data_IF_545848680964
#
_entry.id   IF_545848680964
#
_cell.length_a   1.000
_cell.length_b   1.000
_cell.length_c   1.000
_cell.angle_alpha   90.00
_cell.angle_beta   90.00
_cell.angle_gamma   90.00
#
_symmetry.space_group_name_H-M   'P 1'
#
loop_
_entity.id
_entity.type
_entity.pdbx_description
1 polymer ?
#
# COMPACT_ATOMS: atom_id res chain seq x y z
N UNK A 1 17.43 -5.35 26.97
CA UNK A 1 17.99 -6.53 27.69
C UNK A 1 17.44 -7.70 28.42
N UNK A 2 16.23 -7.93 27.91
CA UNK A 2 15.42 -9.33 28.67
C UNK A 2 15.60 -10.23 27.53
N UNK A 3 16.46 -10.22 26.50
CA UNK A 3 16.90 -11.12 25.35
C UNK A 3 18.59 -11.75 24.91
N UNK A 4 18.76 -10.71 25.85
CA UNK A 4 20.84 -11.03 25.56
C UNK A 4 21.21 -10.10 24.11
N UNK A 5 20.21 -9.68 22.62
CA UNK A 5 20.76 -9.23 21.90
C UNK A 5 21.51 -7.47 22.26
N UNK A 6 21.14 -7.30 22.90
CA UNK A 6 21.93 -5.57 22.72
C UNK A 6 22.77 -5.04 22.16
N UNK A 7 24.09 -6.39 22.73
CA UNK A 7 24.95 -5.95 21.81
C UNK A 7 25.40 -5.92 20.45
N UNK A 8 24.30 -6.53 19.64
CA UNK A 8 24.74 -6.60 18.34
C UNK A 8 23.33 -5.54 17.33
N UNK A 9 22.63 -4.63 18.64
CA UNK A 9 21.56 -3.56 17.86
C UNK A 9 22.40 -2.40 18.37
N UNK A 10 22.69 -1.68 17.19
CA UNK A 10 22.75 -0.08 16.86
C UNK A 10 21.76 0.15 16.60
N UNK A 11 21.54 1.50 16.81
CA UNK A 11 20.63 2.32 16.11
C UNK A 11 21.42 3.47 14.74
N UNK A 12 21.16 3.09 13.58
CA UNK A 12 21.88 3.11 12.11
C UNK A 12 20.70 4.44 11.60
N UNK A 13 19.45 4.76 11.81
CA UNK A 13 18.69 5.95 10.73
C UNK A 13 17.48 6.53 11.92
N UNK A 14 17.14 7.50 11.69
CA UNK A 14 16.23 8.47 12.49
C UNK A 14 14.93 8.71 10.82
N UNK A 15 14.14 8.40 10.94
CA UNK A 15 13.12 9.24 10.02
C UNK A 15 12.81 10.16 10.23
N UNK A 16 12.67 11.25 9.11
CA UNK A 16 12.44 12.51 9.37
C UNK A 16 11.53 13.50 8.47
N UNK A 17 10.64 14.42 8.23
CA UNK A 17 9.75 15.09 6.99
C UNK A 17 10.49 15.84 7.07
N UNK A 18 11.47 16.77 7.32
CA UNK A 18 11.87 17.91 7.15
C UNK A 18 12.50 18.44 6.20
N UNK A 19 12.89 17.13 5.37
CA UNK A 19 13.24 17.35 3.87
C UNK A 19 12.74 15.41 3.62
N UNK A 20 13.08 15.59 1.81
CA UNK A 20 12.81 14.51 1.07
C UNK A 20 14.49 13.64 0.77
N UNK A 21 15.19 14.11 1.93
CA UNK A 21 16.62 13.94 1.40
C UNK A 21 16.78 12.27 2.39
N UNK A 22 17.95 11.01 1.46
CA UNK A 22 18.29 10.01 2.31
C UNK A 22 19.76 10.64 2.55
N UNK A 23 20.11 10.92 4.10
CA UNK A 23 21.12 11.60 4.53
C UNK A 23 22.54 10.15 5.10
N UNK A 24 23.15 10.02 4.90
CA UNK A 24 24.09 8.60 5.42
C UNK A 24 24.99 9.62 5.93
N UNK A 25 26.13 9.65 7.22
CA UNK A 25 27.07 9.43 7.85
C UNK A 25 27.62 8.78 8.00
N UNK A 26 29.12 9.18 8.12
CA UNK A 26 29.94 8.32 8.69
C UNK A 26 31.03 9.09 9.33
N UNK A 27 31.77 8.85 10.78
CA UNK A 27 32.01 10.02 11.89
C UNK A 27 32.08 11.19 11.72
N UNK A 28 30.29 11.52 11.78
CA UNK A 28 29.94 13.10 11.43
C UNK A 28 30.25 13.83 10.14
N UNK A 29 30.46 12.62 9.24
CA UNK A 29 30.76 13.45 8.26
C UNK A 29 29.65 13.08 6.93
N UNK A 30 28.69 13.72 6.21
CA UNK A 30 28.00 13.58 5.20
C UNK A 30 28.75 12.61 4.23
N UNK A 31 28.76 11.76 3.65
CA UNK A 31 29.22 10.58 2.18
C UNK A 31 27.73 10.69 1.67
N UNK A 32 26.43 10.98 1.61
CA UNK A 32 25.44 10.51 0.59
C UNK A 32 24.16 11.51 1.08
N UNK A 33 23.95 12.55 0.48
CA UNK A 33 22.96 13.09 0.71
C UNK A 33 22.67 13.27 -0.91
N UNK A 34 21.28 12.41 -0.89
CA UNK A 34 20.14 12.51 -2.22
C UNK A 34 19.13 12.56 -1.85
N UNK A 35 18.51 13.22 -3.12
CA UNK A 35 16.69 13.05 -3.14
C UNK A 35 15.71 11.37 -2.57
N UNK A 36 15.29 11.21 -1.89
CA UNK A 36 14.76 9.93 -2.08
C UNK A 36 14.04 9.80 -3.17
N UNK A 37 12.96 10.62 -3.73
CA UNK A 37 12.40 10.36 -5.41
C UNK A 37 13.66 10.03 -6.36
N UNK A 38 15.08 10.38 -6.37
CA UNK A 38 15.43 10.07 -7.13
C UNK A 38 16.10 8.26 -7.21
N UNK A 39 16.61 8.43 -5.68
CA UNK A 39 16.82 7.16 -5.33
C UNK A 39 15.82 5.88 -6.15
N UNK A 40 14.70 6.25 -5.90
CA UNK A 40 13.55 5.59 -5.72
C UNK A 40 13.17 5.19 -7.21
N UNK A 41 13.20 6.12 -7.85
CA UNK A 41 12.98 6.12 -9.40
C UNK A 41 14.62 5.23 -9.59
N UNK A 42 15.94 5.45 -9.69
CA UNK A 42 16.86 4.14 -10.12
C UNK A 42 16.59 2.99 -9.43
N UNK A 43 16.17 2.91 -8.66
CA UNK A 43 15.57 1.60 -8.23
C UNK A 43 14.09 1.16 -9.17
N UNK A 44 13.48 1.49 -9.30
CA UNK A 44 12.14 1.43 -10.07
C UNK A 44 12.32 1.24 -11.93
N UNK A 45 13.46 1.81 -12.07
CA UNK A 45 13.54 1.67 -13.69
C UNK A 45 13.78 0.49 -14.16
N UNK A 46 13.99 -0.14 -13.72
CA UNK A 46 14.44 -1.31 -14.28
C UNK A 46 12.89 -1.91 -14.91
N UNK A 47 12.41 -1.91 -13.46
CA UNK A 47 10.19 -1.94 -14.05
C UNK A 47 9.70 -1.74 -14.48
N UNK A 48 10.12 -0.22 -14.56
CA UNK A 48 9.36 0.67 -16.07
C UNK A 48 10.01 0.44 -17.59
N UNK A 49 11.15 -0.55 -17.43
CA UNK A 49 11.40 -0.23 -18.34
C UNK A 49 11.09 -1.93 -19.23
N UNK A 50 10.84 -2.78 -18.36
CA UNK A 50 10.11 -3.89 -18.92
C UNK A 50 8.98 -3.71 -19.22
N UNK A 51 8.19 -2.57 -18.09
CA UNK A 51 6.63 -1.96 -18.31
C UNK A 51 6.57 -2.02 -20.02
N UNK A 52 7.50 -0.58 -19.91
CA UNK A 52 7.25 0.01 -21.28
C UNK A 52 7.38 -1.11 -22.74
N UNK A 53 8.17 -2.03 -22.42
CA UNK A 53 8.21 -2.90 -23.60
C UNK A 53 7.37 -4.25 -23.75
N UNK A 54 6.42 -3.80 -22.57
CA UNK A 54 5.52 -5.75 -22.60
C UNK A 54 3.73 -4.98 -22.70
N UNK A 55 3.79 -3.97 -21.83
CA UNK A 55 2.26 -3.14 -21.70
C UNK A 55 2.10 -1.58 -22.31
N UNK A 56 1.39 -0.79 -22.11
CA UNK A 56 0.87 0.30 -22.20
C UNK A 56 2.54 1.27 -22.37
N UNK A 57 3.10 1.98 -22.83
CA UNK A 57 4.13 3.00 -22.56
C UNK A 57 3.61 4.04 -22.06
N UNK A 58 2.51 4.86 -22.51
CA UNK A 58 2.24 5.75 -21.72
C UNK A 58 1.80 5.58 -20.47
N UNK A 59 0.96 4.53 -20.03
CA UNK A 59 0.83 3.80 -19.07
C UNK A 59 2.07 3.90 -17.63
N UNK A 60 2.73 3.20 -18.41
CA UNK A 60 3.97 3.06 -17.56
C UNK A 60 5.10 3.63 -17.16
N UNK A 61 4.82 4.69 -18.13
CA UNK A 61 5.51 6.26 -18.26
C UNK A 61 4.67 7.34 -17.01
N UNK A 62 3.40 7.21 -16.75
CA UNK A 62 2.71 7.74 -16.32
C UNK A 62 3.12 7.14 -14.34
N UNK A 63 2.67 6.02 -14.34
CA UNK A 63 3.06 5.37 -13.38
C UNK A 63 4.77 5.54 -12.66
N UNK A 64 5.64 5.54 -13.52
CA UNK A 64 7.04 5.92 -13.40
C UNK A 64 7.34 7.43 -12.92
N UNK A 65 6.63 8.33 -13.38
CA UNK A 65 6.46 10.05 -13.48
C UNK A 65 6.40 9.78 -12.10
N UNK A 66 4.76 9.22 -11.52
CA UNK A 66 4.37 9.62 -10.15
C UNK A 66 5.25 9.52 -9.20
N UNK A 67 6.26 9.03 -9.27
CA UNK A 67 7.01 8.97 -8.19
C UNK A 67 7.97 10.28 -7.62
N UNK A 68 7.57 11.55 -8.95
CA UNK A 68 8.50 12.43 -8.62
C UNK A 68 7.69 13.61 -7.64
N UNK A 69 6.37 12.93 -7.48
CA UNK A 69 5.08 13.44 -6.27
C UNK A 69 5.68 13.87 -4.71
N UNK A 70 6.52 14.65 -4.55
CA UNK A 70 7.42 14.40 -3.13
C UNK A 70 5.46 14.74 -1.96
N UNK A 71 4.72 15.03 -2.45
CA UNK A 71 3.44 15.59 -1.66
C UNK A 71 2.33 14.28 -1.84
N UNK A 72 2.48 13.38 -2.48
CA UNK A 72 1.17 12.14 -2.69
C UNK A 72 1.09 11.77 -1.56
N UNK A 73 0.10 11.77 -0.61
CA UNK A 73 -0.54 11.74 0.43
C UNK A 73 -0.80 9.66 0.65
N UNK A 74 -0.52 9.12 -0.48
CA UNK A 74 -0.77 7.57 -1.02
C UNK A 74 -2.30 7.13 -0.66
N UNK A 75 -2.61 6.25 -0.70
CA UNK A 75 -3.80 5.39 0.14
C UNK A 75 -4.01 6.11 1.29
N UNK A 76 -5.43 6.93 1.00
CA UNK A 76 -5.98 7.38 2.52
C UNK A 76 -7.44 7.51 2.28
N UNK A 77 -8.14 7.63 3.67
CA UNK A 77 -9.36 7.94 3.50
C UNK A 77 -10.28 8.53 4.32
N UNK A 78 -11.28 9.53 3.42
CA UNK A 78 -11.91 10.08 4.29
C UNK A 78 -13.38 9.49 5.24
N UNK A 79 -13.52 9.58 6.02
CA UNK A 79 -15.11 9.17 6.43
C UNK A 79 -16.30 10.02 6.37
N UNK A 80 -17.12 9.30 5.82
CA UNK A 80 -18.40 10.59 4.84
C UNK A 80 -18.93 9.84 6.76
N UNK A 81 -20.00 11.10 7.01
CA UNK A 81 -20.11 10.95 8.60
C UNK A 81 -21.82 10.23 8.43
N UNK A 82 -22.16 9.47 7.42
CA UNK A 82 -23.44 8.81 7.02
C UNK A 82 -23.71 7.49 7.31
N UNK A 83 -22.40 7.23 8.12
CA UNK A 83 -22.34 5.50 8.13
C UNK A 83 -22.94 4.97 9.69
N UNK A 84 -24.52 4.86 9.85
CA UNK A 84 -24.89 4.35 10.90
C UNK A 84 -24.58 3.04 10.43
N UNK A 85 -24.29 2.50 11.75
CA UNK A 85 -23.39 1.19 11.62
C UNK A 85 -24.38 -0.56 11.88
N UNK A 86 -25.92 0.17 11.21
CA UNK A 86 -26.74 -0.54 12.37
C UNK A 86 -28.12 -0.60 11.20
N UNK A 87 -27.93 -0.06 9.64
CA UNK A 87 -28.68 -0.22 9.06
C UNK A 87 -29.80 -1.70 8.40
N UNK A 88 -28.37 -2.86 8.50
CA UNK A 88 -28.91 -4.09 8.58
C UNK A 88 -28.82 -5.09 9.32
N UNK A 89 -28.64 -4.34 10.91
CA UNK A 89 -28.38 -5.33 12.47
C UNK A 89 -29.46 -5.77 12.78
N UNK A 90 -30.51 -5.13 12.30
CA UNK A 90 -32.20 -5.48 13.13
C UNK A 90 -32.56 -6.43 11.65
N UNK A 91 -32.09 -6.97 10.46
CA UNK A 91 -32.42 -7.71 9.91
C UNK A 91 -31.79 -8.89 9.87
N UNK A 92 -30.35 -8.80 10.46
CA UNK A 92 -29.63 -9.93 10.97
C UNK A 92 -29.88 -10.62 11.87
N UNK A 93 -30.37 -9.93 12.68
CA UNK A 93 -30.78 -10.61 14.32
C UNK A 93 -31.76 -11.17 14.48
N UNK A 94 -32.82 -11.46 13.36
CA UNK A 94 -34.30 -12.13 13.25
C UNK A 94 -33.87 -13.21 13.11
N UNK A 95 -32.10 -14.08 12.44
CA UNK A 95 -32.00 -15.69 11.67
C UNK A 95 -32.42 -15.89 10.62
N UNK A 96 -33.23 -14.76 9.70
CA UNK A 96 -33.94 -15.20 8.54
C UNK A 96 -32.36 -14.59 7.90
N UNK A 97 -31.93 -15.87 6.83
CA UNK A 97 -30.56 -16.03 5.97
C UNK A 97 -31.40 -16.42 4.69
N UNK A 98 -31.88 -15.17 3.75
CA UNK A 98 -32.11 -14.66 2.33
C UNK A 98 -31.24 -15.92 1.58
N UNK A 99 -31.58 -16.23 0.94
CA UNK A 99 -31.02 -17.25 -0.04
C UNK A 99 -30.24 -16.92 -1.22
N UNK A 100 -28.84 -15.99 -1.37
CA UNK A 100 -28.39 -15.77 -2.67
C UNK A 100 -27.72 -16.81 -3.82
N UNK A 101 -28.33 -16.70 -5.11
CA UNK A 101 -27.89 -17.24 -5.62
C UNK A 101 -25.91 -16.76 -6.26
N UNK A 102 -25.39 -16.95 -6.18
CA UNK A 102 -23.92 -16.98 -6.05
C UNK A 102 -23.59 -17.30 -7.81
N UNK A 103 -23.43 -16.42 -8.56
CA UNK A 103 -23.42 -17.22 -10.16
C UNK A 103 -21.84 -17.58 -10.91
N UNK A 104 -21.81 -18.43 -10.90
CA UNK A 104 -20.13 -18.81 -11.70
C UNK A 104 -20.40 -19.39 -12.96
N UNK A 105 -19.55 -19.58 -13.73
CA UNK A 105 -19.01 -20.15 -14.90
C UNK A 105 -17.70 -21.12 -14.87
N UNK A 106 -16.92 -21.56 -15.45
CA UNK A 106 -15.90 -21.46 -16.23
C UNK A 106 -14.85 -20.99 -16.06
N UNK A 107 -13.71 -20.55 -15.35
CA UNK A 107 -12.49 -19.96 -14.98
C UNK A 107 -13.30 -18.72 -14.05
N UNK A 108 -14.09 -18.58 -13.97
CA UNK A 108 -14.84 -17.53 -12.27
C UNK A 108 -14.15 -17.92 -11.14
N UNK A 109 -13.23 -17.31 -10.76
CA UNK A 109 -12.27 -16.97 -9.28
C UNK A 109 -12.09 -16.18 -8.36
N UNK A 110 -13.14 -15.19 -7.99
CA UNK A 110 -13.56 -14.89 -7.28
C UNK A 110 -15.07 -14.94 -6.16
N UNK A 111 -15.60 -16.26 -6.52
CA UNK A 111 -16.78 -16.26 -6.22
C UNK A 111 -16.89 -16.89 -4.41
N UNK A 112 -16.09 -17.17 -3.69
CA UNK A 112 -16.06 -17.72 -2.72
C UNK A 112 -15.61 -16.02 -1.77
N UNK A 113 -15.26 -15.33 -1.93
CA UNK A 113 -15.58 -13.80 -1.37
C UNK A 113 -16.70 -13.07 -2.03
N UNK A 114 -17.29 -12.74 -2.53
CA UNK A 114 -17.92 -13.05 -2.91
C UNK A 114 -19.38 -14.01 -2.06
N UNK A 115 -19.11 -14.97 -1.59
CA UNK A 115 -20.39 -15.53 -1.20
C UNK A 115 -19.88 -15.22 0.60
N UNK A 116 -18.63 -15.51 0.40
CA UNK A 116 -18.57 -14.59 2.34
C UNK A 116 -18.64 -13.16 2.43
N UNK A 117 -18.79 -12.09 1.57
CA UNK A 117 -18.96 -10.75 1.45
C UNK A 117 -20.54 -11.15 2.08
N UNK A 118 -21.49 -11.72 1.87
CA UNK A 118 -22.83 -12.13 1.88
C UNK A 118 -23.11 -12.91 3.16
N UNK A 119 -22.28 -13.89 3.25
CA UNK A 119 -22.43 -14.52 4.39
C UNK A 119 -21.69 -14.05 5.84
N UNK A 120 -20.90 -12.71 5.84
CA UNK A 120 -20.52 -12.36 6.89
C UNK A 120 -21.93 -11.26 7.22
N UNK A 121 -22.39 -11.73 8.22
CA UNK A 121 -23.45 -11.32 9.02
C UNK A 121 -23.51 -11.05 10.30
#
# INVERSE_FOLDING_TARGET
AHHGIAHLARPVAKVTWEHHDVVVTVARQTILRQRRADLHRAWSESSYRLQALRDDPICAKEAYDSLLDDDDPGLHTTRHSSGHPSLFAAAIGRGVRPRIAILREQGVNGHLEMAAAFDRV
#
